data_IF_932549733009
#
_entry.id   IF_932549733009
#
_cell.length_a   1.000
_cell.length_b   1.000
_cell.length_c   1.000
_cell.angle_alpha   90.00
_cell.angle_beta   90.00
_cell.angle_gamma   90.00
#
_symmetry.space_group_name_H-M   'P 1'
#
loop_
_entity.id
_entity.type
_entity.pdbx_description
1 polymer ?
#
# COMPACT_ATOMS: atom_id res chain seq x y z
N UNK A 1 -3.56 -14.45 -4.18
CA UNK A 1 -4.69 -14.26 -3.51
C UNK A 1 -5.84 -15.44 -3.10
N UNK A 2 -5.96 -15.78 -4.20
CA UNK A 2 -7.02 -17.55 -3.79
C UNK A 2 -5.83 -18.20 -2.79
N UNK A 3 -4.48 -18.60 -3.30
CA UNK A 3 -3.47 -19.51 -2.16
C UNK A 3 -3.38 -19.27 -1.08
N UNK A 4 -3.30 -17.88 -0.46
CA UNK A 4 -3.37 -17.45 0.50
C UNK A 4 -4.80 -17.56 1.34
N UNK A 5 -5.81 -17.33 1.19
CA UNK A 5 -7.51 -17.51 1.07
C UNK A 5 -7.52 -19.12 1.41
N UNK A 6 -7.37 -19.63 1.01
CA UNK A 6 -7.16 -21.44 0.68
C UNK A 6 -6.77 -21.88 1.79
N UNK A 7 -5.31 -21.20 2.49
CA UNK A 7 -4.33 -21.89 3.23
C UNK A 7 -4.92 -21.34 4.51
N UNK A 8 -5.39 -20.16 4.52
CA UNK A 8 -6.12 -19.99 5.63
C UNK A 8 -7.34 -20.83 6.24
N UNK A 9 -8.38 -21.10 5.01
CA UNK A 9 -9.31 -22.21 5.02
C UNK A 9 -9.14 -23.21 5.65
N UNK A 10 -7.85 -23.85 4.91
CA UNK A 10 -7.38 -24.95 5.71
C UNK A 10 -6.87 -25.17 7.04
N UNK A 11 -5.63 -23.96 7.23
CA UNK A 11 -6.06 -23.59 8.88
C UNK A 11 -7.32 -24.01 9.75
N UNK A 12 -8.27 -23.27 9.12
CA UNK A 12 -9.67 -23.18 10.32
C UNK A 12 -10.49 -24.28 9.89
N UNK A 13 -9.99 -25.16 8.88
CA UNK A 13 -11.07 -26.33 8.75
C UNK A 13 -10.72 -27.80 9.37
N UNK A 14 -8.85 -27.76 9.45
CA UNK A 14 -8.36 -28.86 9.94
C UNK A 14 -7.52 -28.27 11.23
N UNK A 15 -7.45 -27.51 11.38
CA UNK A 15 -6.49 -27.17 12.97
C UNK A 15 -7.34 -27.71 13.77
N UNK A 16 -6.82 -28.32 14.88
CA UNK A 16 -7.29 -28.18 16.67
C UNK A 16 -7.04 -26.65 17.11
N UNK A 17 -6.39 -26.04 16.58
CA UNK A 17 -6.01 -24.70 17.82
C UNK A 17 -7.27 -24.16 18.29
N UNK A 18 -7.19 -23.68 19.60
CA UNK A 18 -8.22 -22.72 20.44
C UNK A 18 -8.60 -21.60 19.66
N UNK A 19 -9.94 -21.31 19.23
CA UNK A 19 -9.91 -19.81 18.50
C UNK A 19 -9.32 -19.61 17.22
N UNK A 20 -9.46 -21.29 16.28
CA UNK A 20 -9.11 -21.00 14.71
C UNK A 20 -9.80 -19.81 14.05
N UNK A 21 -10.55 -19.53 14.38
CA UNK A 21 -11.74 -18.26 13.49
C UNK A 21 -10.87 -16.53 13.36
N UNK A 22 -10.14 -17.24 14.58
CA UNK A 22 -9.33 -15.85 15.14
C UNK A 22 -7.96 -15.58 14.12
N UNK A 23 -7.41 -16.79 13.50
CA UNK A 23 -6.23 -17.01 11.61
C UNK A 23 -6.59 -16.88 11.16
N UNK A 24 -8.43 -17.01 10.70
CA UNK A 24 -8.75 -16.65 9.71
C UNK A 24 -8.92 -15.40 9.35
N UNK A 25 -9.84 -14.69 10.46
CA UNK A 25 -10.14 -13.03 10.83
C UNK A 25 -8.78 -12.23 10.22
N UNK A 26 -7.73 -12.62 10.67
CA UNK A 26 -6.19 -12.07 11.17
C UNK A 26 -5.87 -12.43 9.08
N UNK A 27 -5.81 -12.99 8.68
CA UNK A 27 -5.24 -13.37 7.30
C UNK A 27 -6.41 -12.38 6.24
N UNK A 28 -8.10 -12.28 6.87
CA UNK A 28 -8.66 -11.63 5.85
C UNK A 28 -8.49 -10.41 6.04
N UNK A 29 -8.55 -9.51 7.48
CA UNK A 29 -8.08 -8.30 7.44
C UNK A 29 -7.03 -7.80 7.01
N UNK A 30 -5.43 -8.45 6.81
CA UNK A 30 -4.38 -8.26 5.93
C UNK A 30 -4.85 -8.55 4.74
N UNK A 31 -5.62 -9.49 4.09
CA UNK A 31 -5.58 -9.53 2.64
C UNK A 31 -6.74 -8.63 2.39
N UNK A 32 -7.87 -7.85 2.79
CA UNK A 32 -8.56 -7.11 2.30
C UNK A 32 -8.33 -5.48 1.61
N UNK A 33 -6.64 -5.62 1.24
CA UNK A 33 -6.34 -4.11 0.78
C UNK A 33 -4.81 -4.54 0.54
N UNK A 34 -4.67 -5.87 -0.30
CA UNK A 34 -3.43 -5.72 -0.40
C UNK A 34 -2.81 -5.02 -1.86
N UNK A 35 -1.93 -4.51 -1.37
CA UNK A 35 -0.51 -3.97 -2.52
C UNK A 35 0.64 -4.64 -2.13
N UNK A 36 1.45 -5.31 -3.00
CA UNK A 36 2.59 -5.93 -2.77
C UNK A 36 3.45 -5.03 -1.62
N UNK A 37 4.12 -5.16 -1.34
CA UNK A 37 5.21 -4.65 -0.37
C UNK A 37 4.51 -3.53 0.86
N UNK A 38 3.24 -3.58 0.62
CA UNK A 38 2.30 -3.05 1.89
C UNK A 38 1.82 -4.37 2.63
N UNK A 39 1.87 -5.16 2.33
CA UNK A 39 1.64 -6.67 3.17
C UNK A 39 2.61 -6.68 4.42
N UNK A 40 3.93 -6.55 4.13
CA UNK A 40 4.91 -6.74 5.48
C UNK A 40 4.46 -5.22 6.40
N UNK A 41 4.11 -4.00 5.90
CA UNK A 41 3.86 -2.98 6.97
C UNK A 41 2.72 -3.29 7.29
N UNK A 42 1.44 -3.87 6.68
CA UNK A 42 0.35 -4.11 7.49
C UNK A 42 0.39 -5.64 8.37
N UNK A 43 1.19 -5.81 7.80
CA UNK A 43 1.36 -7.41 9.03
C UNK A 43 1.87 -6.70 10.36
N UNK A 44 2.99 -5.69 10.25
CA UNK A 44 3.53 -5.07 11.46
C UNK A 44 2.76 -4.54 12.15
N UNK A 45 1.80 -3.72 11.59
CA UNK A 45 1.14 -2.66 12.06
C UNK A 45 -0.42 -3.69 12.37
N UNK A 46 -0.70 -4.69 12.00
CA UNK A 46 -1.65 -5.85 12.49
C UNK A 46 -1.34 -6.33 13.81
N UNK A 47 0.04 -6.82 14.32
CA UNK A 47 0.92 -7.29 15.19
C UNK A 47 0.84 -6.38 16.23
N UNK A 48 1.23 -4.83 16.03
CA UNK A 48 0.88 -3.59 17.18
C UNK A 48 -0.55 -3.12 18.00
N UNK A 49 -1.27 -3.35 16.40
CA UNK A 49 -2.39 -3.08 16.80
C UNK A 49 -3.26 -3.56 17.23
N UNK A 50 -3.13 -5.44 17.44
CA UNK A 50 -3.78 -5.99 17.98
C UNK A 50 -3.44 -6.49 19.54
N UNK A 51 -2.24 -6.21 19.71
CA UNK A 51 -1.27 -6.81 20.65
C UNK A 51 -1.27 -5.12 21.96
N UNK A 52 -1.85 -4.07 21.44
CA UNK A 52 -2.33 -2.70 22.10
C UNK A 52 -3.65 -3.48 22.50
N UNK A 53 -4.66 -3.47 21.64
CA UNK A 53 -6.13 -3.75 22.05
C UNK A 53 -5.98 -4.70 22.78
N UNK A 54 -5.35 -5.81 22.88
CA UNK A 54 -5.03 -7.22 23.54
C UNK A 54 -5.01 -6.57 25.12
N UNK A 55 -3.65 -5.67 25.32
CA UNK A 55 -3.23 -5.30 26.80
C UNK A 55 -4.43 -4.48 27.29
N UNK A 56 -4.82 -3.72 26.19
CA UNK A 56 -5.91 -2.72 27.17
C UNK A 56 -7.56 -3.07 27.44
N UNK A 57 -7.42 -4.46 26.58
CA UNK A 57 -8.70 -5.05 27.40
C UNK A 57 -8.65 -5.89 28.04
N UNK A 58 -7.74 -6.39 29.01
CA UNK A 58 -7.56 -6.73 30.00
C UNK A 58 -7.94 -6.19 31.34
N UNK A 59 -8.05 -4.54 31.27
CA UNK A 59 -8.83 -3.93 32.83
C UNK A 59 -10.20 -3.89 32.08
N UNK A 60 -10.28 -3.22 30.59
CA UNK A 60 -11.36 -3.04 30.18
C UNK A 60 -12.55 -4.66 30.49
N UNK A 61 -12.24 -5.57 30.85
CA UNK A 61 -12.83 -6.92 30.92
C UNK A 61 -13.04 -6.91 32.44
N UNK A 62 -12.20 -6.60 33.07
CA UNK A 62 -12.48 -6.17 34.57
C UNK A 62 -13.57 -5.65 34.90
N UNK A 63 -13.50 -3.86 34.51
CA UNK A 63 -14.55 -3.31 34.66
C UNK A 63 -15.86 -3.65 34.00
N UNK A 64 -15.42 -4.26 32.81
CA UNK A 64 -17.28 -4.72 32.42
C UNK A 64 -17.92 -5.68 33.66
N UNK A 65 -17.08 -6.65 34.18
CA UNK A 65 -17.59 -7.42 35.52
C UNK A 65 -18.26 -7.02 36.44
N UNK A 66 -17.43 -5.39 36.81
CA UNK A 66 -18.09 -4.60 37.72
C UNK A 66 -19.61 -3.81 37.44
N UNK A 67 -19.71 -3.76 35.78
CA UNK A 67 -20.92 -3.16 35.62
C UNK A 67 -21.34 -3.75 33.80
N UNK A 68 -22.02 -4.77 33.50
CA UNK A 68 -22.57 -5.42 33.09
C UNK A 68 -23.10 -4.18 31.62
N UNK A 69 -23.94 -3.41 32.37
CA UNK A 69 -24.31 -2.39 31.67
C UNK A 69 -23.54 -1.73 30.40
N UNK A 70 -22.08 -1.41 30.77
CA UNK A 70 -20.99 -0.87 30.25
C UNK A 70 -21.05 -1.22 28.36
N UNK A 71 -21.18 -2.83 28.41
CA UNK A 71 -20.97 -3.79 27.61
C UNK A 71 -21.77 -3.30 26.27
N UNK A 72 -22.90 -2.79 26.36
CA UNK A 72 -23.81 -2.06 24.52
C UNK A 72 -22.76 -1.25 24.56
N UNK A 73 -22.13 0.27 25.26
CA UNK A 73 -21.95 1.55 25.12
C UNK A 73 -20.22 0.75 24.66
N UNK A 74 -19.64 0.29 25.19
CA UNK A 74 -18.25 -0.05 24.68
C UNK A 74 -18.75 -0.73 23.19
N UNK A 75 -19.22 -1.85 23.57
CA UNK A 75 -19.88 -2.32 21.55
C UNK A 75 -20.10 -1.15 20.64
N UNK A 76 -20.97 -0.03 20.91
CA UNK A 76 -21.71 0.64 20.22
C UNK A 76 -20.53 2.07 19.92
N UNK A 77 -19.29 1.96 20.95
CA UNK A 77 -18.26 3.09 21.01
C UNK A 77 -16.94 2.51 20.42
N UNK A 78 -16.99 1.16 20.30
CA UNK A 78 -15.93 0.57 19.68
C UNK A 78 -16.42 0.47 18.05
N UNK A 79 -17.21 0.38 17.32
CA UNK A 79 -18.04 -0.01 16.38
C UNK A 79 -18.04 1.38 15.71
N UNK A 80 -18.42 2.76 15.99
CA UNK A 80 -18.14 4.12 15.61
C UNK A 80 -16.40 4.15 15.32
N UNK A 81 -15.86 4.15 16.78
CA UNK A 81 -14.60 4.37 16.34
C UNK A 81 -13.56 3.72 15.05
N UNK A 82 -13.99 2.21 14.86
CA UNK A 82 -13.62 1.31 13.65
C UNK A 82 -14.15 2.04 12.59
N UNK A 83 -15.44 2.47 12.30
CA UNK A 83 -15.76 3.06 11.06
C UNK A 83 -14.84 4.64 10.78
N UNK A 84 -14.81 5.48 12.27
CA UNK A 84 -14.03 6.85 12.79
C UNK A 84 -12.66 6.41 11.88
N UNK A 85 -12.29 5.61 12.57
CA UNK A 85 -10.86 4.91 11.99
C UNK A 85 -10.61 4.07 10.51
N UNK A 86 -11.39 4.16 10.21
CA UNK A 86 -11.37 3.45 8.70
C UNK A 86 -11.27 4.63 7.85
N UNK A 87 -11.45 5.66 8.01
CA UNK A 87 -11.50 7.12 6.80
C UNK A 87 -9.89 7.15 7.32
N UNK A 88 -9.05 6.94 7.83
CA UNK A 88 -7.80 7.99 7.85
C UNK A 88 -6.86 6.61 7.65
N UNK A 89 -6.86 6.28 6.35
CA UNK A 89 -5.88 5.16 5.47
C UNK A 89 -4.62 5.06 6.31
N UNK A 90 -3.89 6.39 6.66
CA UNK A 90 -2.63 6.48 7.17
C UNK A 90 -2.15 5.99 8.62
N UNK A 91 -3.38 5.58 9.34
CA UNK A 91 -2.65 5.37 10.62
C UNK A 91 -3.77 3.81 10.61
N UNK A 92 -3.06 2.97 9.75
CA UNK A 92 -4.10 1.38 10.02
C UNK A 92 -3.66 1.04 11.16
N UNK A 93 -2.81 1.26 12.00
CA UNK A 93 -2.56 0.59 13.31
C UNK A 93 -3.93 0.81 13.96
N UNK A 94 -4.30 2.37 14.17
CA UNK A 94 -5.47 2.65 14.73
C UNK A 94 -6.97 1.61 14.95
N UNK A 95 -7.13 1.96 13.23
CA UNK A 95 -8.49 0.80 12.96
C UNK A 95 -7.86 -0.67 13.16
N UNK A 96 -6.57 -0.88 12.94
CA UNK A 96 -6.64 -2.50 13.22
C UNK A 96 -7.06 -2.63 15.39
N UNK A 97 -6.56 -1.42 16.01
CA UNK A 97 -6.92 -1.56 17.61
C UNK A 97 -8.78 -1.75 17.66
N UNK A 98 -9.02 -0.88 17.04
CA UNK A 98 -10.73 -1.03 17.03
C UNK A 98 -11.45 -1.74 16.38
N UNK A 99 -11.02 -2.54 15.50
CA UNK A 99 -11.34 -3.45 14.91
C UNK A 99 -11.20 -4.88 15.78
N UNK A 100 -10.16 -5.16 16.11
CA UNK A 100 -9.50 -5.67 17.46
C UNK A 100 -10.73 -6.36 18.67
N UNK A 101 -10.54 -4.64 18.99
CA UNK A 101 -11.48 -4.02 20.33
C UNK A 101 -13.08 -4.76 20.05
N UNK A 102 -13.64 -4.42 18.58
CA UNK A 102 -14.75 -4.79 18.37
C UNK A 102 -14.77 -5.78 18.38
N UNK A 103 -14.49 -6.77 17.88
CA UNK A 103 -14.27 -7.98 17.16
C UNK A 103 -14.38 -8.43 18.31
N UNK A 104 -13.87 -8.86 19.59
CA UNK A 104 -13.28 -9.17 21.08
C UNK A 104 -14.99 -9.04 21.55
N UNK A 105 -15.28 -7.78 21.60
CA UNK A 105 -16.54 -7.39 22.37
C UNK A 105 -17.60 -8.16 21.77
N UNK A 106 -17.83 -8.26 20.36
CA UNK A 106 -18.95 -9.01 19.85
C UNK A 106 -18.89 -10.98 20.31
N UNK A 107 -17.37 -11.31 20.11
CA UNK A 107 -17.21 -12.86 20.27
C UNK A 107 -17.47 -12.87 21.85
N UNK A 108 -17.55 -12.00 22.70
CA UNK A 108 -18.01 -12.28 23.69
C UNK A 108 -18.88 -12.34 24.55
N UNK A 109 -20.04 -11.48 23.41
CA UNK A 109 -21.32 -11.43 23.70
C UNK A 109 -22.00 -12.75 22.77
N UNK A 110 -21.41 -13.36 21.89
CA UNK A 110 -22.04 -14.66 21.07
C UNK A 110 -21.64 -15.88 21.41
N UNK A 111 -21.06 -16.00 22.11
CA UNK A 111 -19.90 -17.35 22.84
C UNK A 111 -21.08 -17.69 23.67
N UNK A 112 -21.88 -18.81 22.93
CA UNK A 112 -23.07 -19.52 24.10
C UNK A 112 -22.12 -20.80 25.21
N UNK A 113 -20.94 -21.04 24.89
CA UNK A 113 -19.88 -22.10 25.41
C UNK A 113 -19.24 -21.10 26.42
N UNK A 114 -19.26 -21.23 27.78
CA UNK A 114 -18.44 -20.93 28.83
C UNK A 114 -17.35 -21.47 28.53
N UNK A 115 -16.39 -20.98 27.77
CA UNK A 115 -15.00 -21.27 27.82
C UNK A 115 -14.09 -21.16 29.26
N UNK A 116 -13.18 -21.97 30.04
CA UNK A 116 -12.73 -22.23 30.95
C UNK A 116 -11.57 -21.62 31.21
N UNK A 117 -11.65 -20.93 29.90
CA UNK A 117 -10.20 -20.02 29.69
C UNK A 117 -10.53 -18.54 30.65
N UNK A 118 -9.35 -18.55 31.26
CA UNK A 118 -8.81 -16.82 32.19
C UNK A 118 -9.14 -16.29 31.05
N UNK A 119 -8.93 -14.80 31.52
CA UNK A 119 -9.01 -13.62 30.51
C UNK A 119 -7.09 -13.27 30.24
N UNK A 120 -6.62 -13.96 31.05
CA UNK A 120 -4.84 -13.94 30.46
C UNK A 120 -4.92 -15.08 29.24
N UNK A 121 -5.52 -15.94 29.33
CA UNK A 121 -4.83 -17.35 28.51
C UNK A 121 -6.18 -17.23 27.47
N UNK A 122 -7.17 -16.40 27.33
CA UNK A 122 -7.68 -16.14 26.06
C UNK A 122 -7.21 -14.90 25.70
N UNK A 123 -6.79 -13.89 26.26
CA UNK A 123 -5.69 -13.21 25.71
C UNK A 123 -4.70 -13.76 24.79
N UNK A 124 -4.03 -14.48 25.46
CA UNK A 124 -2.39 -14.81 24.69
C UNK A 124 -2.76 -16.13 23.90
N UNK A 125 -4.06 -16.91 23.92
CA UNK A 125 -4.39 -17.75 22.59
C UNK A 125 -4.83 -16.74 21.39
N UNK A 126 -5.23 -15.47 21.43
CA UNK A 126 -5.75 -14.61 20.43
C UNK A 126 -4.36 -14.09 19.91
N UNK A 127 -3.41 -13.82 20.79
CA UNK A 127 -2.18 -13.25 20.16
C UNK A 127 -1.52 -14.46 19.59
N UNK A 128 -1.14 -15.59 19.80
CA UNK A 128 -0.60 -16.52 19.00
C UNK A 128 -1.42 -17.05 17.97
N UNK A 129 -3.09 -16.78 17.78
CA UNK A 129 -3.72 -17.02 16.45
C UNK A 129 -3.19 -15.75 15.21
N UNK A 130 -2.80 -14.48 16.00
CA UNK A 130 -2.39 -13.21 15.52
C UNK A 130 -1.43 -13.50 14.69
N UNK A 131 -0.12 -14.08 15.43
CA UNK A 131 1.09 -14.22 14.77
C UNK A 131 1.67 -15.61 13.90
N UNK A 132 0.29 -16.70 14.09
CA UNK A 132 -0.09 -17.83 13.11
C UNK A 132 -0.35 -17.00 11.73
N UNK A 133 -1.45 -15.86 11.84
CA UNK A 133 -2.01 -15.73 11.01
C UNK A 133 -1.15 -14.74 9.53
N UNK A 134 -0.28 -14.26 10.38
CA UNK A 134 1.09 -13.64 10.22
C UNK A 134 1.88 -13.63 9.08
N UNK A 135 2.34 -14.97 10.18
CA UNK A 135 3.67 -15.61 9.63
C UNK A 135 2.90 -16.45 8.43
N UNK A 136 1.84 -17.04 8.45
CA UNK A 136 1.28 -17.60 7.11
C UNK A 136 1.10 -16.49 5.95
N UNK A 137 0.66 -15.53 6.03
CA UNK A 137 1.00 -14.27 5.24
C UNK A 137 1.87 -14.05 4.81
N UNK A 138 3.02 -13.71 5.34
CA UNK A 138 4.34 -13.25 5.35
C UNK A 138 5.11 -14.62 4.37
N UNK A 139 5.45 -15.63 4.54
CA UNK A 139 5.85 -16.86 4.20
C UNK A 139 4.74 -16.69 2.53
N UNK A 140 3.85 -16.27 2.50
CA UNK A 140 3.16 -16.47 1.01
C UNK A 140 3.83 -15.46 0.43
N UNK A 141 4.15 -13.58 1.24
CA UNK A 141 4.56 -13.04 0.63
C UNK A 141 5.60 -13.43 0.36
N UNK A 142 6.67 -14.02 0.43
CA UNK A 142 8.07 -14.45 0.35
C UNK A 142 7.81 -15.38 -1.07
N UNK A 143 7.25 -16.27 -0.66
CA UNK A 143 7.43 -17.20 -2.12
C UNK A 143 6.23 -17.22 -3.50
N UNK A 144 5.25 -16.03 -3.52
CA UNK A 144 4.77 -15.45 -4.11
C UNK A 144 5.18 -14.41 -4.83
N UNK A 145 5.64 -13.23 -3.73
CA UNK A 145 5.99 -11.97 -4.60
C UNK A 145 7.56 -11.38 -4.88
N UNK A 146 8.13 -11.77 -3.46
CA UNK A 146 9.72 -11.83 -3.84
C UNK A 146 10.31 -12.76 -4.91
N UNK A 147 9.81 -13.71 -5.05
CA UNK A 147 10.43 -14.97 -6.33
C UNK A 147 10.33 -14.22 -7.70
N UNK A 148 9.00 -13.32 -7.91
CA UNK A 148 8.68 -12.79 -8.67
C UNK A 148 9.31 -11.26 -9.57
N UNK A 149 9.80 -10.71 -7.85
CA UNK A 149 10.36 -9.39 -8.42
C UNK A 149 8.77 -8.53 -8.43
N UNK A 150 7.58 -8.88 -8.45
CA UNK A 150 6.72 -8.48 -8.77
C UNK A 150 6.46 -6.67 -8.23
N UNK A 151 7.18 -6.22 -7.48
CA UNK A 151 7.11 -5.08 -6.61
C UNK A 151 7.82 -4.04 -7.78
N UNK A 152 8.91 -4.64 -7.88
CA UNK A 152 9.64 -4.07 -9.35
C UNK A 152 9.06 -3.80 -10.13
N UNK A 153 8.50 -4.94 -10.88
CA UNK A 153 7.91 -4.80 -12.40
C UNK A 153 6.72 -3.81 -12.21
N UNK A 154 6.03 -3.76 -11.10
CA UNK A 154 4.78 -2.89 -11.20
C UNK A 154 4.96 -1.40 -10.86
N UNK A 155 6.39 -0.99 -10.48
CA UNK A 155 6.70 0.32 -10.32
C UNK A 155 7.41 0.61 -11.38
N UNK A 156 8.28 -0.22 -12.30
CA UNK A 156 8.63 0.23 -13.40
C UNK A 156 7.43 0.33 -14.63
N UNK A 157 6.04 -0.12 -14.70
CA UNK A 157 5.12 -0.42 -15.04
C UNK A 157 4.39 0.98 -15.22
N UNK A 158 4.27 1.32 -13.85
CA UNK A 158 3.45 2.77 -13.34
C UNK A 158 4.90 4.18 -13.62
N UNK A 159 5.97 3.76 -13.46
CA UNK A 159 7.13 4.72 -14.13
C UNK A 159 6.80 4.81 -15.96
N UNK A 160 6.93 3.89 -17.02
CA UNK A 160 6.75 4.25 -18.23
C UNK A 160 5.14 4.39 -18.68
N UNK A 161 3.95 4.56 -17.59
CA UNK A 161 2.29 5.25 -18.08
C UNK A 161 2.72 6.09 -17.75
N UNK A 162 3.46 6.63 -16.81
CA UNK A 162 3.94 8.40 -16.54
C UNK A 162 4.91 8.82 -17.08
N UNK A 163 5.49 8.63 -17.58
CA UNK A 163 6.47 8.86 -18.64
C UNK A 163 5.75 9.04 -20.58
N UNK A 164 5.14 7.59 -20.50
CA UNK A 164 4.44 8.06 -21.89
C UNK A 164 3.21 9.29 -21.62
N UNK A 165 2.55 9.38 -20.61
CA UNK A 165 1.47 10.30 -20.08
C UNK A 165 1.80 11.61 -20.25
N UNK A 166 3.18 11.99 -19.58
CA UNK A 166 3.83 12.99 -19.61
C UNK A 166 4.59 13.84 -21.18
N UNK A 167 4.71 12.55 -21.83
CA UNK A 167 5.69 12.71 -22.84
C UNK A 167 4.31 13.35 -24.32
N UNK A 168 3.34 12.47 -24.04
CA UNK A 168 2.37 12.79 -25.04
C UNK A 168 1.58 14.14 -24.57
N UNK A 169 1.49 14.83 -23.61
CA UNK A 169 0.85 15.92 -22.58
C UNK A 169 1.81 17.25 -23.27
N UNK A 170 2.94 17.34 -23.04
CA UNK A 170 4.21 17.49 -24.03
C UNK A 170 3.83 18.20 -25.61
N UNK A 171 4.00 17.08 -25.96
CA UNK A 171 3.10 17.14 -27.80
C UNK A 171 2.01 17.31 -28.04
N UNK A 172 1.07 17.11 -27.37
CA UNK A 172 -0.19 18.35 -27.33
C UNK A 172 0.16 19.48 -27.38
N UNK A 173 0.82 20.22 -26.29
CA UNK A 173 1.13 21.37 -25.92
C UNK A 173 1.74 22.29 -26.90
N UNK A 174 2.71 21.30 -27.44
CA UNK A 174 3.41 21.99 -29.31
C UNK A 174 2.51 21.94 -30.19
N UNK A 175 1.80 21.24 -30.00
CA UNK A 175 0.90 20.62 -31.64
C UNK A 175 0.00 22.17 -31.65
N UNK A 176 0.02 22.98 -32.36
CA UNK A 176 -1.25 24.04 -32.55
C UNK A 176 -2.61 23.84 -32.51
N UNK A 177 -2.85 22.81 -33.53
CA UNK A 177 -3.91 22.15 -33.64
C UNK A 177 -4.93 21.92 -32.72
N UNK A 178 -4.85 21.33 -31.44
CA UNK A 178 -5.14 20.72 -30.53
C UNK A 178 -5.97 21.88 -28.97
N UNK A 179 -5.68 23.09 -29.07
CA UNK A 179 -6.14 23.71 -28.21
C UNK A 179 -7.29 23.80 -27.31
N UNK A 180 -7.79 23.20 -26.33
CA UNK A 180 -9.16 23.11 -26.08
C UNK A 180 -9.95 24.82 -25.81
N UNK A 181 -11.21 24.69 -26.36
CA UNK A 181 -12.10 25.77 -26.42
C UNK A 181 -11.84 26.22 -24.83
N UNK A 182 -12.04 25.23 -24.13
CA UNK A 182 -12.03 25.89 -22.41
C UNK A 182 -10.74 25.23 -21.49
N UNK A 183 -10.03 26.67 -21.61
CA UNK A 183 -8.65 26.40 -21.29
C UNK A 183 -8.88 25.73 -19.71
N UNK A 184 -9.98 26.44 -18.43
CA UNK A 184 -10.16 25.97 -17.20
C UNK A 184 -9.94 24.72 -17.29
N UNK A 185 -11.31 24.22 -18.22
CA UNK A 185 -11.40 22.66 -17.80
C UNK A 185 -10.37 21.96 -18.52
N UNK A 186 -9.93 22.31 -18.98
CA UNK A 186 -8.13 21.56 -19.78
C UNK A 186 -7.33 21.70 -18.33
N UNK A 187 -6.89 22.77 -18.00
CA UNK A 187 -5.68 22.60 -16.42
C UNK A 187 -6.41 22.03 -15.49
N UNK A 188 -8.13 21.84 -15.30
CA UNK A 188 -8.48 20.68 -14.21
C UNK A 188 -8.41 19.42 -14.89
N UNK A 189 -8.56 19.02 -15.91
CA UNK A 189 -8.82 17.45 -16.47
C UNK A 189 -7.19 17.15 -16.21
N UNK A 190 -6.47 18.24 -16.48
CA UNK A 190 -4.73 18.18 -16.42
C UNK A 190 -4.09 17.49 -15.01
N UNK A 191 -5.28 18.29 -14.25
CA UNK A 191 -4.64 18.67 -12.42
C UNK A 191 -5.02 16.94 -12.29
N UNK A 192 -6.05 16.53 -12.70
CA UNK A 192 -7.26 15.67 -12.13
C UNK A 192 -6.29 13.91 -12.53
N UNK A 193 -5.83 14.14 -14.10
CA UNK A 193 -5.14 12.76 -14.49
C UNK A 193 -3.55 13.16 -13.70
N UNK A 194 -3.11 13.79 -13.51
CA UNK A 194 -1.55 14.14 -13.19
C UNK A 194 -2.03 13.18 -11.97
N UNK A 195 -2.66 14.18 -10.90
CA UNK A 195 -2.77 13.24 -9.33
C UNK A 195 -2.92 11.67 -9.46
N UNK A 196 -3.63 11.42 -10.27
CA UNK A 196 -4.04 9.67 -10.66
C UNK A 196 -2.89 9.26 -10.28
N UNK A 197 -2.48 9.40 -11.83
CA UNK A 197 -1.18 8.81 -12.45
C UNK A 197 0.37 9.01 -11.49
N UNK A 198 0.74 10.00 -10.83
CA UNK A 198 1.60 10.63 -10.17
C UNK A 198 1.04 10.16 -8.40
N UNK A 199 -0.01 9.49 -8.12
CA UNK A 199 -0.64 9.19 -6.75
C UNK A 199 -0.56 7.43 -7.34
N UNK A 200 -0.91 6.83 -7.77
CA UNK A 200 -0.42 5.80 -8.81
C UNK A 200 1.03 4.87 -8.22
N UNK A 201 2.17 5.88 -8.85
CA UNK A 201 3.39 5.52 -8.72
C UNK A 201 4.24 5.86 -7.56
N UNK A 202 3.10 6.96 -6.71
CA UNK A 202 4.18 6.98 -5.44
C UNK A 202 3.59 5.85 -4.52
N UNK A 203 2.26 5.74 -4.84
CA UNK A 203 2.04 4.02 -3.72
C UNK A 203 2.79 2.87 -4.30
N UNK A 204 3.26 2.74 -5.60
CA UNK A 204 4.29 1.77 -6.11
C UNK A 204 5.70 1.91 -5.26
N UNK A 205 6.11 3.24 -5.27
CA UNK A 205 7.48 3.22 -4.89
C UNK A 205 7.43 3.46 -3.66
N UNK A 206 6.50 3.88 -2.68
CA UNK A 206 6.25 2.98 -1.23
C UNK A 206 6.76 1.33 -0.75
N UNK A 207 5.28 0.49 -2.15
CA UNK A 207 5.65 -0.52 -2.07
C UNK A 207 6.78 -0.82 -1.92
N UNK A 208 7.61 -0.58 -3.32
CA UNK A 208 8.76 -1.09 -3.73
C UNK A 208 10.15 -1.02 -2.35
N UNK A 209 10.23 0.72 -1.54
CA UNK A 209 11.26 0.79 -0.98
C UNK A 209 10.75 -0.14 0.04
N UNK A 210 9.27 -0.58 0.72
CA UNK A 210 9.27 -1.04 2.03
C UNK A 210 9.09 -2.63 1.83
N UNK A 211 9.51 -2.94 1.01
CA UNK A 211 10.11 -4.44 0.41
C UNK A 211 11.06 -4.76 1.28
N UNK A 212 11.21 -5.80 1.81
CA UNK A 212 12.31 -6.73 2.38
C UNK A 212 13.67 -7.23 1.84
N UNK A 213 13.44 -6.88 0.55
CA UNK A 213 14.35 -7.32 -0.46
C UNK A 213 15.25 -5.94 -1.13
N UNK A 214 14.55 -4.33 -0.21
CA UNK A 214 14.68 -3.27 -1.12
C UNK A 214 16.17 -3.27 -0.56
N UNK A 215 17.51 -2.89 -1.31
CA UNK A 215 18.94 -2.14 -1.53
C UNK A 215 18.85 -1.01 -1.16
N UNK A 216 19.70 -0.67 -0.66
CA UNK A 216 19.83 1.19 -0.30
C UNK A 216 20.33 1.68 -1.72
N UNK A 217 20.90 0.91 -2.71
CA UNK A 217 20.61 1.99 -3.59
C UNK A 217 19.51 2.20 -4.71
N UNK A 218 18.75 0.73 -4.62
CA UNK A 218 17.31 1.07 -5.04
C UNK A 218 16.28 2.04 -4.30
N UNK A 219 16.67 1.97 -3.38
CA UNK A 219 15.95 3.28 -2.65
C UNK A 219 16.52 4.43 -3.17
N UNK A 220 18.06 4.72 -3.08
CA UNK A 220 18.40 6.32 -3.36
C UNK A 220 17.90 6.26 -5.18
N UNK A 221 17.72 5.44 -6.04
CA UNK A 221 16.88 5.07 -7.28
C UNK A 221 15.70 5.59 -7.46
N UNK A 222 14.87 5.46 -6.71
CA UNK A 222 13.28 5.49 -6.58
C UNK A 222 13.56 7.08 -5.89
N UNK A 223 13.77 7.65 -4.90
CA UNK A 223 14.29 9.43 -4.90
C UNK A 223 14.15 9.86 -5.72
N UNK A 224 15.65 9.58 -6.53
CA UNK A 224 16.11 10.33 -7.43
C UNK A 224 15.28 10.54 -8.95
N UNK A 225 14.21 9.42 -9.07
CA UNK A 225 13.25 9.27 -9.48
C UNK A 225 12.21 10.46 -9.53
N UNK A 226 11.52 10.01 -8.38
CA UNK A 226 10.61 10.61 -8.47
C UNK A 226 10.60 12.53 -8.00
N UNK A 227 12.23 13.09 -7.32
CA UNK A 227 13.00 14.11 -7.49
C UNK A 227 12.55 14.34 -8.66
N UNK A 228 13.05 14.23 -9.92
CA UNK A 228 12.63 14.47 -11.09
C UNK A 228 11.65 14.42 -11.68
N UNK A 229 10.33 13.47 -11.07
CA UNK A 229 8.96 13.57 -11.91
C UNK A 229 8.79 14.73 -11.19
N UNK A 230 8.78 15.27 -9.92
CA UNK A 230 7.83 16.57 -9.23
C UNK A 230 8.58 17.97 -9.97
N UNK A 231 10.04 17.67 -10.30
CA UNK A 231 10.48 18.80 -11.53
C UNK A 231 9.30 18.96 -13.28
N UNK A 232 9.38 17.46 -13.60
CA UNK A 232 8.67 17.28 -14.78
C UNK A 232 7.33 17.88 -14.42
N UNK A 233 6.89 17.14 -13.41
CA UNK A 233 5.17 17.95 -13.06
C UNK A 233 5.34 19.51 -12.77
N UNK A 234 5.89 20.32 -12.23
CA UNK A 234 6.38 21.59 -12.42
C UNK A 234 5.83 22.14 -13.86
N UNK A 235 7.26 21.75 -14.54
CA UNK A 235 7.40 22.40 -16.07
C UNK A 235 6.30 22.56 -16.81
N UNK A 236 5.63 20.93 -16.88
CA UNK A 236 4.38 21.01 -17.78
C UNK A 236 3.71 21.71 -17.36
N UNK A 237 2.98 22.17 -15.99
CA UNK A 237 1.67 22.94 -15.29
C UNK A 237 2.31 24.55 -15.78
N UNK A 238 3.85 24.52 -15.66
CA UNK A 238 4.56 26.00 -16.32
C UNK A 238 4.38 26.28 -17.65
N UNK A 239 4.48 25.13 -18.70
CA UNK A 239 3.91 25.61 -19.63
C UNK A 239 2.78 25.57 -20.61
N UNK A 240 1.90 24.48 -19.48
CA UNK A 240 0.57 24.72 -19.98
C UNK A 240 0.36 26.78 -19.52
N UNK A 241 0.57 27.14 -17.90
CA UNK A 241 0.38 28.43 -17.71
C UNK A 241 1.00 29.34 -19.12
N UNK A 242 2.31 28.96 -19.79
CA UNK A 242 2.85 29.98 -20.79
C UNK A 242 1.88 29.90 -21.91
N UNK A 243 1.42 28.90 -22.16
CA UNK A 243 1.04 28.92 -23.83
C UNK A 243 -0.54 28.97 -23.04
N UNK A 244 -1.25 28.60 -22.15
CA UNK A 244 -2.71 28.88 -22.27
C UNK A 244 -2.96 30.36 -21.68
N UNK A 245 -2.24 30.53 -20.68
CA UNK A 245 -2.94 32.29 -20.11
C UNK A 245 -2.15 32.84 -20.40
N UNK A 246 -0.19 33.21 -20.73
CA UNK A 246 0.60 34.30 -21.18
C UNK A 246 0.64 34.63 -22.38
N UNK A 247 0.29 33.27 -22.97
CA UNK A 247 0.64 33.35 -24.46
C UNK A 247 2.25 33.73 -24.86
N UNK A 248 2.80 33.35 -24.26
CA UNK A 248 4.08 33.93 -24.49
C UNK A 248 4.81 32.58 -25.22
N UNK A 249 5.07 32.99 -26.00
CA UNK A 249 5.70 31.29 -26.82
C UNK A 249 7.61 31.18 -26.37
N UNK A 250 8.28 32.61 -26.19
CA UNK A 250 9.69 32.54 -26.07
C UNK A 250 9.84 31.68 -24.12
N UNK A 251 8.41 31.59 -23.32
CA UNK A 251 8.50 31.19 -22.02
C UNK A 251 7.88 29.55 -22.55
N UNK A 252 7.09 29.57 -23.25
CA UNK A 252 6.71 27.88 -23.76
C UNK A 252 8.16 27.34 -24.50
N UNK A 253 8.94 27.79 -25.56
CA UNK A 253 10.22 26.92 -25.72
C UNK A 253 11.40 26.98 -24.95
N UNK A 254 11.10 27.68 -23.92
CA UNK A 254 12.07 27.82 -22.65
C UNK A 254 11.68 26.01 -21.87
N UNK A 255 10.54 26.59 -21.65
CA UNK A 255 10.19 25.79 -20.90
C UNK A 255 10.04 23.80 -21.14
N UNK A 256 9.95 24.30 -22.71
CA UNK A 256 9.54 22.61 -23.10
C UNK A 256 11.09 22.15 -23.73
N UNK A 257 12.00 23.16 -23.60
CA UNK A 257 14.00 22.50 -23.65
C UNK A 257 13.64 22.05 -22.53
N UNK A 258 13.66 22.59 -21.20
CA UNK A 258 13.94 21.87 -20.24
C UNK A 258 13.39 21.19 -19.66
N UNK A 259 12.12 21.11 -19.81
CA UNK A 259 11.18 19.97 -20.30
C UNK A 259 11.60 18.41 -20.65
N UNK A 260 12.24 18.63 -22.34
CA UNK A 260 12.97 17.96 -22.52
C UNK A 260 13.99 16.81 -22.17
N UNK A 261 15.03 17.83 -21.59
CA UNK A 261 16.22 17.16 -20.87
C UNK A 261 15.82 16.95 -19.51
N UNK A 262 14.86 17.15 -18.75
CA UNK A 262 14.28 16.49 -17.44
C UNK A 262 13.96 15.39 -17.98
N UNK A 263 13.30 14.94 -19.35
CA UNK A 263 12.77 13.77 -19.94
C UNK A 263 13.76 12.33 -20.14
N UNK A 264 14.92 13.38 -20.79
CA UNK A 264 16.16 12.26 -21.00
C UNK A 264 16.62 11.79 -20.15
N UNK A 265 16.95 13.16 -18.63
CA UNK A 265 17.14 12.64 -17.09
C UNK A 265 16.30 11.25 -16.54
N UNK A 266 14.89 11.47 -16.97
CA UNK A 266 13.89 10.53 -15.91
C UNK A 266 13.95 9.17 -16.90
N UNK A 267 13.93 9.48 -18.03
CA UNK A 267 14.51 7.86 -19.39
C UNK A 267 15.46 7.18 -18.63
N UNK A 268 17.06 7.70 -18.37
CA UNK A 268 18.25 7.09 -17.58
C UNK A 268 17.65 6.72 -16.60
N UNK A 269 16.85 7.22 -15.53
CA UNK A 269 16.63 6.77 -14.13
C UNK A 269 15.75 5.93 -14.33
N UNK A 270 14.90 5.13 -15.57
CA UNK A 270 13.89 4.24 -15.14
C UNK A 270 14.60 3.07 -14.54
N UNK A 271 14.03 2.27 -14.06
CA UNK A 271 14.56 1.10 -13.51
C UNK A 271 14.49 0.02 -14.62
N UNK A 272 15.48 0.37 -15.40
CA UNK A 272 15.42 -1.01 -16.31
C UNK A 272 15.63 -2.66 -15.91
N UNK A 273 14.31 -3.45 -16.13
CA UNK A 273 13.87 -4.71 -15.99
C UNK A 273 14.61 -5.26 -17.44
N UNK A 274 15.80 -6.20 -17.17
CA UNK A 274 15.68 -7.52 -18.10
C UNK A 274 16.36 -6.93 -19.40
N UNK A 275 18.53 -7.02 -19.50
CA UNK A 275 18.56 -7.99 -19.93
C UNK A 275 20.19 -7.79 -19.53
N UNK A 276 21.09 -8.68 -19.20
CA UNK A 276 22.47 -8.15 -19.46
C UNK A 276 23.48 -8.30 -18.42
N UNK A 277 23.18 -8.81 -16.98
CA UNK A 277 24.56 -9.17 -16.16
C UNK A 277 24.22 -10.73 -15.95
N UNK A 278 23.35 -11.15 -15.81
CA UNK A 278 23.22 -13.20 -15.01
C UNK A 278 23.34 -13.80 -16.22
N UNK A 279 23.75 -13.49 -17.46
CA UNK A 279 24.11 -15.04 -19.15
C UNK A 279 25.57 -14.73 -18.17
N UNK A 280 26.41 -16.01 -17.85
CA UNK A 280 27.97 -15.88 -18.39
C UNK A 280 27.79 -16.19 -19.60
N UNK A 281 28.09 -14.99 -20.25
CA UNK A 281 28.83 -15.70 -21.26
C UNK A 281 29.86 -17.01 -21.56
N UNK A 282 29.66 -17.98 -21.63
CA UNK A 282 30.81 -19.14 -21.91
C UNK A 282 31.09 -18.77 -23.54
N UNK A 283 31.61 -18.05 -23.67
CA UNK A 283 32.83 -17.90 -24.92
C UNK A 283 33.83 -18.64 -24.43
N UNK A 284 33.84 -20.12 -24.30
CA UNK A 284 34.94 -20.94 -24.84
C UNK A 284 34.67 -22.13 -26.22
N UNK A 285 34.32 -21.28 -27.49
CA UNK A 285 35.36 -21.80 -28.20
C UNK A 285 36.87 -21.33 -28.37
N UNK A 286 37.25 -22.09 -28.05
CA UNK A 286 39.00 -23.12 -28.25
C UNK A 286 39.80 -23.75 -26.92
N UNK A 287 39.14 -24.93 -27.15
CA UNK A 287 40.71 -25.95 -27.06
C UNK A 287 40.14 -27.16 -27.57
#
# INVERSE_FOLDING_TARGET
MALMYIMALCVFLFSTIPHKRWVFLSVMVICAGIQPGLIVKRSIRRIKGTMLALVLMMPVLYLVQINYRLIPVLLIGSAILMVVSGMNSNRYDIKVFFTTFFVFLLTALTVEEITAEGPVEMVLNRAICTLIGVAIILSADYFLFDSYRYGRKLYFFHQLLTYRFLKKKAQELREEKNLPVNRYTYISRLRDETNERFSALAKAAESLVSDLSADLALKKEVAQFQGTLSELRRLLFATCFARLILNSPENLTRNLVDFDALMSKAQSQMLITMHDKDQPVETMAKS
#
